data_IF_823105525518
#
_entry.id   IF_823105525518
#
_cell.length_a   1.000
_cell.length_b   1.000
_cell.length_c   1.000
_cell.angle_alpha   90.00
_cell.angle_beta   90.00
_cell.angle_gamma   90.00
#
_symmetry.space_group_name_H-M   'P 1'
#
loop_
_entity.id
_entity.type
_entity.pdbx_description
1 polymer ?
#
# COMPACT_ATOMS: atom_id res chain seq x y z
N UNK A 1 67.91 18.54 28.57
CA UNK A 1 69.23 19.30 28.96
C UNK A 1 69.73 18.51 27.96
N UNK A 2 69.65 18.59 26.46
CA UNK A 2 70.33 19.49 25.98
C UNK A 2 71.84 19.98 25.64
N UNK A 3 72.75 19.80 24.83
CA UNK A 3 72.90 20.71 23.88
C UNK A 3 73.72 19.80 22.34
N UNK A 4 73.10 19.64 21.68
CA UNK A 4 73.28 20.35 20.45
C UNK A 4 74.66 20.47 19.58
N UNK A 5 74.52 20.25 18.12
CA UNK A 5 75.52 20.37 17.08
C UNK A 5 74.60 20.12 16.07
N UNK A 6 74.71 21.00 15.47
CA UNK A 6 74.25 21.96 14.22
C UNK A 6 75.41 21.97 12.94
N UNK A 7 74.58 21.54 11.65
CA UNK A 7 74.77 22.25 10.68
C UNK A 7 76.08 21.90 9.61
N UNK A 8 76.30 21.57 8.86
CA UNK A 8 76.78 21.66 7.41
C UNK A 8 75.67 21.18 6.36
N UNK A 9 74.60 22.16 5.90
CA UNK A 9 73.86 21.72 4.09
C UNK A 9 75.01 21.67 3.37
N UNK A 10 74.98 21.37 2.27
CA UNK A 10 74.86 22.09 0.84
C UNK A 10 74.17 20.85 -0.13
N UNK A 11 72.99 20.68 -1.05
CA UNK A 11 73.06 20.75 -2.08
C UNK A 11 73.38 19.54 -3.30
N UNK A 12 72.11 19.04 -4.24
CA UNK A 12 72.35 19.04 -5.26
C UNK A 12 72.39 17.45 -6.44
N UNK A 13 71.56 16.54 -6.10
CA UNK A 13 70.87 15.66 -7.36
C UNK A 13 71.74 15.04 -8.16
N UNK A 14 71.60 13.52 -8.45
CA UNK A 14 71.41 13.40 -9.40
C UNK A 14 71.27 11.86 -9.57
N UNK A 15 69.99 11.13 -10.18
CA UNK A 15 70.21 9.52 -10.85
C UNK A 15 69.74 8.69 -9.99
N UNK A 16 68.12 7.91 -10.43
CA UNK A 16 68.18 6.89 -9.75
C UNK A 16 68.82 5.88 -10.63
N UNK A 17 69.05 4.75 -10.51
CA UNK A 17 69.33 2.87 -10.72
C UNK A 17 68.73 2.54 -9.81
N UNK A 18 67.88 1.37 -10.11
CA UNK A 18 67.56 -0.06 -9.77
C UNK A 18 66.97 -0.63 -10.78
N UNK A 19 67.37 -1.78 -11.28
CA UNK A 19 67.12 -2.93 -11.94
C UNK A 19 66.31 -3.20 -12.58
N UNK A 20 66.26 -3.72 -14.20
CA UNK A 20 65.45 -4.69 -14.71
C UNK A 20 65.73 -6.02 -14.14
N UNK A 21 64.87 -7.22 -14.80
CA UNK A 21 64.50 -7.50 -16.38
C UNK A 21 62.92 -8.35 -16.52
N UNK A 22 62.73 -8.15 -17.86
CA UNK A 22 61.81 -8.95 -18.99
C UNK A 22 61.12 -9.92 -18.57
N UNK A 23 59.44 -9.70 -18.34
CA UNK A 23 59.01 -11.24 -19.53
C UNK A 23 58.11 -10.85 -20.58
N UNK A 24 57.84 -10.07 -21.53
CA UNK A 24 56.59 -10.01 -22.40
C UNK A 24 55.38 -11.04 -22.57
N UNK A 25 54.30 -10.76 -22.64
CA UNK A 25 53.42 -11.39 -23.29
C UNK A 25 53.30 -11.46 -24.35
N UNK A 26 53.89 -13.00 -24.80
CA UNK A 26 53.43 -13.66 -26.45
C UNK A 26 51.93 -13.76 -26.58
N UNK A 27 51.60 -12.67 -27.48
CA UNK A 27 50.21 -13.84 -29.17
C UNK A 27 50.27 -14.27 -29.26
N UNK A 28 49.34 -16.35 -29.51
CA UNK A 28 49.55 -16.94 -30.31
C UNK A 28 47.91 -17.13 -30.43
N UNK A 29 47.57 -16.78 -31.89
CA UNK A 29 46.36 -17.24 -32.34
C UNK A 29 46.10 -18.66 -32.77
N UNK A 30 45.77 -19.66 -32.35
CA UNK A 30 44.63 -20.31 -33.06
C UNK A 30 44.68 -22.06 -32.37
N UNK A 31 43.09 -22.09 -32.12
CA UNK A 31 42.05 -22.94 -32.57
C UNK A 31 40.95 -22.76 -32.75
N UNK A 32 39.95 -23.01 -33.69
CA UNK A 32 38.91 -23.27 -33.68
C UNK A 32 38.07 -24.61 -33.61
N UNK A 33 37.33 -24.74 -32.55
CA UNK A 33 36.43 -26.23 -32.92
C UNK A 33 35.14 -25.76 -31.89
N UNK A 34 34.27 -26.08 -33.33
CA UNK A 34 33.06 -25.47 -33.17
C UNK A 34 32.42 -26.38 -32.20
N UNK A 35 31.64 -25.93 -30.76
CA UNK A 35 30.92 -26.89 -30.17
C UNK A 35 29.51 -26.39 -30.20
N UNK A 36 28.48 -26.51 -30.74
CA UNK A 36 26.97 -25.98 -31.02
C UNK A 36 26.71 -26.42 -29.56
N UNK A 37 26.53 -25.06 -28.78
CA UNK A 37 25.61 -25.21 -27.79
C UNK A 37 24.37 -24.03 -27.81
N UNK A 38 23.30 -25.00 -28.27
CA UNK A 38 22.36 -24.10 -28.11
C UNK A 38 20.98 -25.17 -27.11
N UNK A 39 21.67 -24.39 -26.03
CA UNK A 39 20.58 -24.50 -24.48
C UNK A 39 21.24 -23.70 -23.63
N UNK A 40 21.57 -21.98 -23.53
CA UNK A 40 21.88 -21.33 -23.49
C UNK A 40 20.33 -20.64 -22.86
N UNK A 41 19.61 -20.98 -21.30
CA UNK A 41 18.76 -20.44 -20.61
C UNK A 41 18.78 -18.76 -20.84
N UNK A 42 17.52 -18.48 -21.19
CA UNK A 42 17.37 -16.91 -21.47
C UNK A 42 18.23 -15.94 -20.13
N UNK A 43 18.96 -15.11 -20.93
CA UNK A 43 19.67 -14.20 -20.27
C UNK A 43 19.11 -13.50 -18.98
N UNK A 44 19.40 -13.80 -17.51
CA UNK A 44 19.19 -13.45 -16.58
C UNK A 44 18.90 -12.16 -16.52
N UNK A 45 17.76 -11.69 -15.94
CA UNK A 45 17.12 -10.12 -15.83
C UNK A 45 18.62 -9.70 -14.52
N UNK A 46 19.17 -8.74 -15.59
CA UNK A 46 20.00 -7.85 -14.88
C UNK A 46 19.20 -7.53 -13.53
N UNK A 47 19.66 -7.28 -12.38
CA UNK A 47 18.72 -6.68 -11.40
C UNK A 47 19.88 -5.47 -11.03
N UNK A 48 19.94 -4.14 -11.51
CA UNK A 48 20.95 -3.18 -11.39
C UNK A 48 21.12 -3.37 -10.20
N UNK A 49 22.62 -3.76 -9.37
CA UNK A 49 22.66 -3.40 -8.03
C UNK A 49 22.67 -4.45 -7.07
N UNK A 50 23.06 -5.55 -6.58
CA UNK A 50 22.47 -6.42 -5.84
C UNK A 50 21.90 -5.45 -4.71
N UNK A 51 20.97 -5.51 -4.23
CA UNK A 51 20.28 -5.74 -3.29
C UNK A 51 19.99 -3.67 -2.70
N UNK A 52 19.27 -3.95 -1.28
CA UNK A 52 18.94 -2.33 -0.92
C UNK A 52 19.58 -1.34 -1.65
N UNK A 53 19.39 -0.73 -2.49
CA UNK A 53 19.41 0.67 -2.34
C UNK A 53 19.54 1.84 -1.23
N UNK A 54 20.86 1.81 -0.67
CA UNK A 54 20.70 3.26 0.19
C UNK A 54 21.80 4.20 -0.25
N UNK A 55 21.41 4.60 -1.48
CA UNK A 55 21.72 5.95 -1.79
C UNK A 55 20.71 6.82 -1.83
N UNK A 56 21.28 8.01 -2.40
CA UNK A 56 20.38 9.32 -2.33
C UNK A 56 19.28 8.92 -3.90
N UNK A 57 17.57 8.64 -3.47
CA UNK A 57 17.15 7.73 -5.10
C UNK A 57 16.78 9.38 -6.14
N UNK A 58 16.36 8.80 -7.50
CA UNK A 58 16.12 9.86 -7.99
C UNK A 58 14.98 9.57 -7.81
N UNK A 59 13.67 10.84 -7.93
CA UNK A 59 12.77 11.11 -8.27
C UNK A 59 11.94 10.06 -9.24
N UNK A 60 11.25 9.80 -9.10
CA UNK A 60 10.55 8.70 -9.59
C UNK A 60 9.05 9.00 -9.67
N UNK A 61 8.15 8.55 -11.15
CA UNK A 61 6.60 9.29 -11.52
C UNK A 61 6.34 9.77 -10.80
N UNK A 62 6.75 11.10 -11.12
CA UNK A 62 6.44 12.68 -10.46
C UNK A 62 4.82 13.01 -11.11
N UNK A 63 4.28 12.64 -11.93
CA UNK A 63 3.37 12.89 -13.11
C UNK A 63 2.20 12.38 -12.15
N UNK A 64 2.69 11.41 -11.22
CA UNK A 64 1.37 10.38 -10.63
C UNK A 64 1.20 11.16 -9.38
N UNK A 65 2.35 12.05 -8.48
CA UNK A 65 2.96 12.76 -7.64
C UNK A 65 1.68 13.81 -7.92
N UNK A 66 2.01 14.91 -8.97
CA UNK A 66 1.17 15.78 -9.32
C UNK A 66 -0.16 15.73 -9.73
N UNK A 67 -0.55 15.04 -10.30
CA UNK A 67 -2.10 14.06 -10.24
C UNK A 67 -3.09 13.81 -8.96
N UNK A 68 -2.16 13.34 -8.01
CA UNK A 68 -2.62 13.22 -6.87
C UNK A 68 -2.84 14.62 -6.14
N UNK A 69 -1.77 15.05 -6.10
CA UNK A 69 -2.14 16.39 -5.56
C UNK A 69 -2.88 17.74 -6.03
N UNK A 70 -2.96 17.74 -7.35
CA UNK A 70 -4.47 18.32 -7.71
C UNK A 70 -5.95 18.30 -7.85
N UNK A 71 -5.93 16.04 -7.89
CA UNK A 71 -7.25 16.31 -7.47
C UNK A 71 -7.34 16.25 -5.91
N UNK A 72 -6.48 16.41 -4.91
CA UNK A 72 -6.55 16.77 -3.26
C UNK A 72 -7.18 18.21 -3.19
N UNK A 73 -6.38 18.53 -4.15
CA UNK A 73 -6.61 20.41 -3.85
C UNK A 73 -7.76 20.99 -4.59
N UNK A 74 -7.72 20.05 -6.02
CA UNK A 74 -9.51 20.36 -6.51
C UNK A 74 -10.53 20.00 -5.33
N UNK A 75 -10.58 18.86 -4.98
CA UNK A 75 -11.74 18.25 -3.90
C UNK A 75 -11.63 19.19 -2.46
N UNK A 76 -10.40 20.11 -2.09
CA UNK A 76 -10.62 20.74 -1.24
C UNK A 76 -11.29 22.27 -1.31
N UNK A 77 -10.67 22.47 -2.80
CA UNK A 77 -10.89 24.38 -3.15
C UNK A 77 -12.71 24.21 -3.61
N UNK A 78 -13.19 22.95 -4.42
CA UNK A 78 -14.38 22.88 -4.57
C UNK A 78 -15.31 22.67 -3.21
N UNK A 79 -14.99 22.30 -2.23
CA UNK A 79 -16.01 22.02 -1.26
C UNK A 79 -15.40 23.47 -0.66
N UNK A 80 -14.79 24.05 -0.40
CA UNK A 80 -14.92 25.39 0.35
C UNK A 80 -15.52 26.28 -0.59
N UNK A 81 -15.57 26.05 -2.12
CA UNK A 81 -16.37 27.51 -2.97
C UNK A 81 -17.77 26.76 -2.36
N UNK A 82 -18.13 25.63 -2.41
CA UNK A 82 -19.56 25.35 -2.31
C UNK A 82 -20.07 25.62 -0.93
N UNK A 83 -19.21 25.64 0.51
CA UNK A 83 -19.82 25.82 1.56
C UNK A 83 -20.18 27.64 1.47
N UNK A 84 -19.40 28.15 0.61
CA UNK A 84 -19.66 29.60 0.84
C UNK A 84 -20.21 30.45 -0.23
N UNK A 85 -20.56 29.78 -1.60
CA UNK A 85 -21.08 30.60 -2.30
C UNK A 85 -22.75 29.90 -2.96
N UNK A 86 -22.83 28.12 -2.23
CA UNK A 86 -24.27 27.70 -2.81
C UNK A 86 -24.93 27.16 -1.09
N UNK A 87 -24.40 27.59 -0.12
CA UNK A 87 -24.90 27.40 1.18
C UNK A 87 -25.96 28.04 2.34
N UNK A 88 -26.44 29.25 1.41
CA UNK A 88 -27.17 30.56 1.99
C UNK A 88 -28.26 29.94 2.94
N UNK A 89 -28.82 28.81 2.56
CA UNK A 89 -30.32 28.11 3.38
C UNK A 89 -29.76 27.06 4.49
N UNK A 90 -28.58 26.86 5.18
CA UNK A 90 -28.28 25.84 5.84
C UNK A 90 -28.98 25.62 7.47
N UNK A 91 -29.50 27.05 7.80
CA UNK A 91 -30.44 27.01 8.77
C UNK A 91 -31.81 26.94 8.43
N UNK A 92 -32.46 26.69 7.05
CA UNK A 92 -33.94 26.92 6.92
C UNK A 92 -34.43 25.09 6.25
N UNK A 93 -34.09 23.72 6.79
CA UNK A 93 -33.91 22.89 6.43
C UNK A 93 -35.46 22.41 6.96
N UNK A 94 -36.31 23.23 7.25
CA UNK A 94 -37.61 22.68 8.00
C UNK A 94 -38.60 23.74 7.92
N UNK A 95 -38.54 24.61 6.81
CA UNK A 95 -39.11 25.62 7.12
C UNK A 95 -40.05 26.20 5.45
N UNK A 96 -40.25 25.42 4.76
CA UNK A 96 -40.90 26.01 3.34
C UNK A 96 -42.23 24.97 3.37
N UNK A 97 -43.17 26.24 2.94
CA UNK A 97 -44.14 26.09 2.72
C UNK A 97 -44.29 26.32 0.72
N UNK A 98 -45.54 25.30 0.14
CA UNK A 98 -45.94 25.45 -1.15
C UNK A 98 -47.24 27.03 -1.01
N UNK A 99 -47.03 27.40 -2.37
CA UNK A 99 -47.97 28.77 -2.54
C UNK A 99 -48.84 27.89 -3.61
N UNK A 100 -50.16 27.47 -3.41
CA UNK A 100 -51.05 27.47 -4.80
C UNK A 100 -51.68 28.43 -5.54
N UNK A 101 -51.42 29.37 -5.25
CA UNK A 101 -51.78 30.83 -5.74
C UNK A 101 -50.55 31.04 -7.35
N UNK A 102 -49.52 31.22 -6.50
CA UNK A 102 -48.39 31.40 -7.43
C UNK A 102 -47.52 30.24 -7.96
N UNK A 103 -47.93 28.98 -7.49
CA UNK A 103 -47.13 27.95 -7.36
C UNK A 103 -45.93 27.60 -7.41
N UNK A 104 -44.95 28.77 -6.46
CA UNK A 104 -43.92 28.58 -5.92
C UNK A 104 -43.79 28.28 -4.63
N UNK A 105 -42.51 27.59 -4.03
CA UNK A 105 -42.06 27.73 -2.88
C UNK A 105 -41.40 28.69 -2.16
N UNK A 106 -41.80 28.86 -0.96
CA UNK A 106 -41.08 29.94 -0.10
C UNK A 106 -40.43 29.33 0.80
N UNK A 107 -39.35 29.96 1.97
CA UNK A 107 -39.08 29.27 3.25
C UNK A 107 -39.29 30.71 4.48
N UNK A 108 -39.97 30.53 5.02
CA UNK A 108 -40.24 31.62 6.08
C UNK A 108 -38.43 31.90 6.68
N UNK A 109 -38.50 33.43 6.85
CA UNK A 109 -37.38 34.05 7.77
C UNK A 109 -37.94 34.42 8.76
N UNK A 110 -37.75 33.47 9.98
CA UNK A 110 -38.46 33.52 11.14
C UNK A 110 -38.23 33.23 12.18
N UNK A 111 -36.61 33.27 12.73
CA UNK A 111 -36.52 33.93 13.74
C UNK A 111 -34.69 34.14 13.75
N UNK A 112 -34.87 35.11 14.60
CA UNK A 112 -33.68 35.95 15.37
C UNK A 112 -32.12 35.10 14.92
N UNK A 113 -31.12 35.59 13.90
CA UNK A 113 -29.96 36.28 14.92
C UNK A 113 -29.96 36.10 16.37
N UNK A 114 -29.52 34.73 16.87
CA UNK A 114 -28.53 34.97 18.26
C UNK A 114 -27.67 33.54 18.19
N UNK A 115 -26.34 34.58 18.09
CA UNK A 115 -25.57 33.50 18.41
C UNK A 115 -25.09 31.95 17.89
N UNK A 116 -24.54 31.94 16.78
CA UNK A 116 -22.79 30.66 16.14
C UNK A 116 -22.67 30.62 17.61
N UNK A 117 -23.17 29.31 18.44
CA UNK A 117 -22.83 28.42 18.99
C UNK A 117 -21.62 27.29 18.04
N UNK A 118 -20.58 28.00 18.22
CA UNK A 118 -18.68 27.43 18.09
C UNK A 118 -19.21 26.44 19.14
N UNK A 119 -19.43 25.18 18.58
CA UNK A 119 -19.16 24.00 19.41
C UNK A 119 -20.19 22.76 18.47
N UNK A 120 -19.79 22.22 17.56
CA UNK A 120 -19.76 21.25 16.64
C UNK A 120 -18.64 20.84 16.05
N UNK A 121 -17.42 21.02 16.22
CA UNK A 121 -15.95 20.07 15.61
C UNK A 121 -16.23 18.61 16.10
N UNK A 122 -16.26 17.41 15.96
CA UNK A 122 -15.87 16.54 16.26
C UNK A 122 -16.96 15.50 16.80
N UNK A 123 -18.08 15.33 15.45
CA UNK A 123 -18.87 13.91 16.09
C UNK A 123 -18.64 13.72 14.64
N UNK A 124 -18.20 12.72 14.05
CA UNK A 124 -18.67 11.99 12.81
C UNK A 124 -19.74 10.95 12.89
N UNK A 125 -21.21 12.05 12.77
CA UNK A 125 -22.35 11.21 12.32
C UNK A 125 -22.39 10.76 10.84
N UNK A 126 -23.25 9.73 10.80
CA UNK A 126 -23.27 9.01 9.33
C UNK A 126 -23.82 9.91 8.40
N UNK A 127 -23.22 9.73 7.24
CA UNK A 127 -23.08 10.09 5.79
C UNK A 127 -24.56 10.69 5.45
N UNK A 128 -25.86 10.07 5.90
CA UNK A 128 -26.74 10.93 5.95
C UNK A 128 -27.58 11.73 6.56
N UNK A 129 -26.72 12.71 7.49
CA UNK A 129 -26.90 13.77 8.02
C UNK A 129 -26.15 15.17 8.14
N UNK A 130 -25.38 15.37 6.90
CA UNK A 130 -24.81 16.24 6.37
C UNK A 130 -25.41 16.99 5.86
N UNK A 131 -25.46 18.52 6.07
CA UNK A 131 -26.74 19.61 5.52
C UNK A 131 -26.39 19.62 4.12
N UNK A 132 -27.40 18.77 3.18
CA UNK A 132 -27.50 19.01 2.13
C UNK A 132 -28.21 20.63 1.56
N UNK A 133 -27.00 20.89 0.38
CA UNK A 133 -27.10 22.13 -0.70
C UNK A 133 -28.17 21.59 -1.09
N UNK A 134 -29.34 22.34 -1.20
CA UNK A 134 -30.50 22.41 -1.44
C UNK A 134 -31.50 23.34 -2.18
N UNK A 135 -32.46 23.10 -3.57
CA UNK A 135 -33.46 24.32 -3.74
C UNK A 135 -34.59 23.47 -3.97
N UNK A 136 -35.40 24.79 -3.67
CA UNK A 136 -36.58 23.93 -3.66
C UNK A 136 -37.17 23.63 -4.73
N UNK A 137 -37.58 22.02 -5.54
CA UNK A 137 -38.38 21.92 -6.67
C UNK A 137 -39.92 21.41 -6.13
N UNK A 138 -40.78 22.11 -7.24
CA UNK A 138 -42.18 21.52 -7.25
C UNK A 138 -42.17 19.72 -7.22
N UNK A 139 -43.13 19.45 -6.51
CA UNK A 139 -43.48 17.59 -6.81
C UNK A 139 -44.58 17.20 -6.78
N UNK A 140 -45.19 16.54 -7.76
CA UNK A 140 -46.72 16.39 -7.81
C UNK A 140 -47.31 15.33 -6.78
N UNK A 141 -46.05 14.83 -5.91
CA UNK A 141 -46.56 13.68 -5.22
C UNK A 141 -45.56 13.83 -3.67
N UNK A 142 -46.85 14.49 -2.54
CA UNK A 142 -46.34 14.28 -1.14
C UNK A 142 -47.51 13.24 -0.84
N UNK A 143 -47.15 12.99 0.32
CA UNK A 143 -47.63 11.61 1.31
C UNK A 143 -49.39 11.89 1.11
N UNK A 144 -50.30 11.17 0.88
CA UNK A 144 -51.79 11.05 1.00
C UNK A 144 -52.18 10.22 0.05
N UNK A 145 -53.97 9.66 -0.09
CA UNK A 145 -53.82 9.43 -1.10
C UNK A 145 -54.68 10.02 -2.01
N UNK A 146 -54.48 11.94 -2.40
CA UNK A 146 -54.48 12.40 -3.39
C UNK A 146 -53.10 12.93 -3.65
N UNK A 147 -52.40 13.15 -4.89
CA UNK A 147 -51.71 14.23 -5.54
C UNK A 147 -51.67 15.32 -4.80
N UNK A 148 -51.36 15.61 -3.77
CA UNK A 148 -50.90 17.12 -3.49
C UNK A 148 -49.88 17.29 -4.31
N UNK A 149 -49.48 18.55 -4.77
CA UNK A 149 -48.66 19.95 -5.37
C UNK A 149 -48.16 20.29 -3.89
N UNK A 150 -46.51 19.87 -3.85
CA UNK A 150 -45.79 19.69 -2.44
C UNK A 150 -44.47 20.48 -3.07
N UNK A 151 -43.64 20.86 -2.15
CA UNK A 151 -42.25 20.90 -2.13
C UNK A 151 -41.28 20.21 -1.53
N UNK A 152 -40.18 20.04 -2.46
CA UNK A 152 -39.34 18.81 -2.04
C UNK A 152 -37.79 19.46 -2.18
N UNK A 153 -36.96 19.28 -1.05
CA UNK A 153 -35.43 19.24 -0.94
C UNK A 153 -35.01 18.77 -2.24
N UNK A 154 -34.36 19.28 -3.40
CA UNK A 154 -33.74 19.06 -4.20
C UNK A 154 -32.25 18.85 -4.77
N UNK A 155 -31.40 18.03 -4.66
CA UNK A 155 -29.65 18.04 -4.78
C UNK A 155 -29.49 19.17 -6.33
N UNK A 156 -28.94 19.97 -5.92
CA UNK A 156 -28.38 20.67 -7.02
C UNK A 156 -27.37 19.62 -7.67
N UNK A 157 -27.46 19.69 -9.51
CA UNK A 157 -26.77 19.23 -10.49
C UNK A 157 -25.52 18.83 -10.15
N UNK A 158 -24.39 19.76 -9.63
CA UNK A 158 -22.99 19.87 -9.27
C UNK A 158 -22.80 19.23 -8.06
N UNK A 159 -23.89 18.80 -6.86
CA UNK A 159 -23.49 17.82 -5.88
C UNK A 159 -23.11 16.57 -5.91
N UNK A 160 -24.00 15.71 -6.82
CA UNK A 160 -23.58 14.25 -7.19
C UNK A 160 -21.77 14.45 -7.51
N UNK A 161 -21.21 14.79 -8.64
CA UNK A 161 -20.01 15.34 -9.35
C UNK A 161 -18.94 15.33 -8.36
N UNK A 162 -19.58 16.32 -7.39
CA UNK A 162 -18.61 16.59 -6.22
C UNK A 162 -18.71 15.36 -5.35
N UNK A 163 -19.42 14.23 -4.72
CA UNK A 163 -19.52 13.50 -4.19
C UNK A 163 -18.62 12.45 -4.50
N UNK A 164 -19.20 12.22 -6.11
CA UNK A 164 -17.94 11.22 -6.60
C UNK A 164 -16.71 11.59 -7.02
N UNK A 165 -16.44 12.84 -7.18
CA UNK A 165 -14.78 12.86 -6.69
C UNK A 165 -14.43 12.88 -5.83
N UNK A 166 -14.99 13.08 -4.50
CA UNK A 166 -14.61 13.50 -3.32
C UNK A 166 -14.28 11.83 -2.56
N UNK A 167 -15.20 11.23 -2.81
CA UNK A 167 -14.90 9.96 -2.96
C UNK A 167 -14.48 8.86 -3.15
N UNK A 168 -13.62 9.16 -4.44
CA UNK A 168 -12.60 9.18 -5.27
C UNK A 168 -11.41 9.28 -4.49
N UNK A 169 -11.01 10.49 -4.49
CA UNK A 169 -9.57 11.10 -3.61
C UNK A 169 -9.90 10.70 -2.17
N UNK A 170 -10.64 10.72 -1.04
CA UNK A 170 -10.49 9.83 -0.35
C UNK A 170 -9.97 8.10 -0.26
N UNK A 171 -10.92 7.70 -1.02
CA UNK A 171 -10.40 6.22 -1.36
C UNK A 171 -9.34 6.14 -1.86
N UNK A 172 -8.44 7.06 -2.91
CA UNK A 172 -7.12 7.10 -3.45
C UNK A 172 -5.99 7.54 -2.07
N UNK A 173 -6.26 8.23 -1.15
CA UNK A 173 -5.61 8.70 -0.08
C UNK A 173 -5.27 7.57 1.22
N UNK A 174 -6.75 6.88 1.21
CA UNK A 174 -6.69 5.50 2.56
C UNK A 174 -6.14 4.77 2.00
N UNK A 175 -5.72 4.10 0.33
CA UNK A 175 -5.12 3.46 -0.78
C UNK A 175 -3.71 3.73 -0.43
N UNK A 176 -3.09 5.11 -0.96
CA UNK A 176 -1.97 5.64 -0.74
C UNK A 176 -1.41 5.48 0.47
N UNK A 177 -1.95 5.84 2.21
CA UNK A 177 -1.39 5.37 2.85
C UNK A 177 -1.37 4.18 3.45
N UNK A 178 -2.24 3.08 3.10
CA UNK A 178 -1.82 1.54 2.60
C UNK A 178 -0.79 1.05 1.94
N UNK A 179 -0.53 1.49 1.14
CA UNK A 179 0.39 1.71 0.13
C UNK A 179 1.86 2.00 0.71
N UNK A 180 1.83 3.14 0.87
CA UNK A 180 2.88 3.73 1.32
C UNK A 180 3.65 3.05 3.17
N UNK A 181 2.69 2.49 4.02
CA UNK A 181 3.31 1.75 5.23
C UNK A 181 3.30 0.31 4.67
N UNK A 182 3.21 -0.28 3.88
CA UNK A 182 3.76 -1.72 3.26
C UNK A 182 4.95 -1.20 2.51
N UNK A 183 5.48 0.37 1.95
CA UNK A 183 6.79 0.40 1.49
C UNK A 183 7.63 0.55 2.61
N UNK A 184 7.17 1.35 3.59
CA UNK A 184 8.33 1.60 4.75
C UNK A 184 8.51 0.03 5.47
N UNK A 185 7.96 -0.91 5.42
CA UNK A 185 8.07 -2.07 6.08
C UNK A 185 9.06 -2.64 5.08
N UNK A 186 8.39 -2.56 3.85
CA UNK A 186 9.36 -3.40 2.77
C UNK A 186 10.82 -3.01 2.59
N UNK A 187 10.93 -1.64 2.93
CA UNK A 187 12.59 -0.54 2.70
C UNK A 187 13.19 -0.95 4.01
N UNK A 188 12.68 -1.29 5.44
CA UNK A 188 12.96 -1.57 6.79
C UNK A 188 13.19 -2.76 6.64
N UNK A 189 12.76 -3.78 6.12
CA UNK A 189 12.95 -5.24 6.11
C UNK A 189 13.93 -5.45 4.69
N UNK A 190 14.29 -4.44 4.13
CA UNK A 190 15.03 -4.26 2.88
C UNK A 190 16.50 -4.14 3.84
N UNK A 191 16.76 -3.40 4.19
CA UNK A 191 18.31 -2.59 5.05
C UNK A 191 18.41 -4.09 5.85
N UNK A 192 17.36 -4.39 6.52
CA UNK A 192 18.12 -5.27 7.69
C UNK A 192 18.57 -6.44 7.06
N UNK A 193 17.66 -7.12 5.79
CA UNK A 193 18.24 -8.35 5.13
C UNK A 193 19.51 -7.77 4.22
N UNK A 194 19.45 -7.10 3.98
CA UNK A 194 20.85 -6.80 3.06
C UNK A 194 22.09 -6.18 3.95
N UNK A 195 21.63 -5.79 5.16
CA UNK A 195 22.67 -5.15 5.96
C UNK A 195 24.07 -6.58 6.47
N UNK A 196 25.43 -5.80 6.28
CA UNK A 196 26.57 -6.67 6.76
C UNK A 196 26.72 -6.91 8.19
N UNK A 197 26.59 -8.13 8.49
CA UNK A 197 26.70 -9.09 9.76
C UNK A 197 27.77 -7.82 10.83
N UNK A 198 27.16 -7.25 11.86
CA UNK A 198 27.84 -6.32 12.77
C UNK A 198 27.90 -5.13 12.38
N UNK A 199 26.85 -4.66 11.00
CA UNK A 199 27.28 -3.22 11.34
C UNK A 199 25.67 -2.70 11.60
N UNK A 200 25.69 -1.43 12.75
CA UNK A 200 24.36 -1.10 13.39
C UNK A 200 23.63 -0.87 12.28
N UNK A 201 22.42 -0.97 12.22
CA UNK A 201 21.35 -0.13 11.35
C UNK A 201 20.53 0.55 11.94
N UNK A 202 21.47 1.94 12.12
CA UNK A 202 20.84 3.40 12.77
C UNK A 202 19.98 4.24 12.03
N UNK A 203 18.69 4.48 12.10
CA UNK A 203 17.76 5.01 11.31
C UNK A 203 16.99 4.82 9.91
N UNK A 204 16.78 3.45 10.21
CA UNK A 204 16.53 2.69 8.68
C UNK A 204 14.47 3.31 8.75
N UNK A 205 14.03 3.20 9.85
CA UNK A 205 12.34 3.74 9.34
C UNK A 205 12.43 5.26 9.15
N UNK A 206 13.33 5.99 9.51
CA UNK A 206 13.41 7.29 8.98
C UNK A 206 13.66 7.81 7.84
N UNK A 207 15.09 7.17 7.29
CA UNK A 207 15.32 6.39 6.04
C UNK A 207 14.38 6.01 5.11
N UNK A 208 13.37 5.01 5.28
CA UNK A 208 12.70 4.46 4.44
C UNK A 208 11.22 5.44 4.77
N UNK A 209 10.84 6.22 5.56
CA UNK A 209 9.49 6.79 5.50
C UNK A 209 10.34 8.37 4.49
N UNK A 210 11.29 9.08 4.30
CA UNK A 210 12.07 9.95 3.53
C UNK A 210 12.00 9.67 2.20
N UNK A 211 12.65 8.03 1.87
CA UNK A 211 12.52 7.85 0.78
C UNK A 211 10.86 7.57 -0.15
N UNK A 212 9.70 6.88 0.87
CA UNK A 212 8.50 6.77 0.78
C UNK A 212 7.92 7.90 0.53
N UNK A 213 7.93 8.89 1.25
CA UNK A 213 6.96 10.30 0.84
C UNK A 213 8.31 11.49 0.47
N UNK A 214 9.26 10.94 -0.38
CA UNK A 214 10.45 11.90 -1.31
C UNK A 214 10.27 11.54 -2.85
N UNK A 215 11.82 10.71 -3.21
CA UNK A 215 12.00 10.16 -4.42
C UNK A 215 10.73 9.48 -4.95
N UNK A 216 10.15 8.41 -3.89
CA UNK A 216 9.46 7.39 -4.38
C UNK A 216 7.80 7.30 -4.39
N UNK A 217 7.56 8.63 -3.80
CA UNK A 217 6.17 9.34 -3.57
C UNK A 217 5.19 8.99 -4.98
N UNK A 218 5.77 9.30 -5.94
CA UNK A 218 4.83 9.15 -7.57
C UNK A 218 4.82 7.51 -7.36
N UNK A 219 5.53 6.45 -7.06
CA UNK A 219 5.34 5.08 -7.41
C UNK A 219 4.59 4.52 -6.07
N UNK A 220 4.61 4.87 -5.12
CA UNK A 220 3.35 4.73 -4.25
C UNK A 220 1.92 4.92 -4.21
N UNK A 221 2.10 6.40 -4.56
CA UNK A 221 0.58 7.51 -5.34
C UNK A 221 0.17 6.17 -6.51
N UNK A 222 0.77 5.67 -6.95
CA UNK A 222 0.53 4.95 -8.42
C UNK A 222 0.04 3.67 -8.53
N UNK A 223 0.61 3.61 -7.64
CA UNK A 223 0.31 1.87 -6.58
C UNK A 223 -0.91 1.95 -6.03
N UNK A 224 -1.21 3.08 -5.37
CA UNK A 224 -2.94 3.48 -5.00
C UNK A 224 -3.55 3.63 -6.00
N UNK A 225 -3.72 4.37 -7.26
CA UNK A 225 -4.01 4.60 -7.98
C UNK A 225 -4.74 3.32 -8.55
N UNK A 226 -3.76 2.28 -8.94
CA UNK A 226 -4.53 1.09 -9.60
C UNK A 226 -5.32 0.27 -8.58
N UNK A 227 -4.60 0.46 -6.85
CA UNK A 227 -5.85 -0.43 -6.07
C UNK A 227 -6.92 0.21 -6.35
N UNK A 228 -7.19 1.34 -5.98
CA UNK A 228 -7.92 2.24 -6.40
C UNK A 228 -9.31 2.03 -7.70
N UNK A 229 -8.41 1.92 -8.56
CA UNK A 229 -9.54 1.38 -9.88
C UNK A 229 -9.86 0.24 -9.74
N UNK A 230 -9.52 -0.89 -9.20
CA UNK A 230 -9.44 -2.39 -8.97
C UNK A 230 -10.81 -2.17 -8.44
N UNK A 231 -10.16 -1.34 -6.98
CA UNK A 231 -11.29 -1.72 -6.18
C UNK A 231 -13.02 -0.81 -6.81
N UNK A 232 -12.51 0.26 -7.69
CA UNK A 232 -14.02 0.77 -8.18
C UNK A 232 -14.51 -0.04 -8.91
N UNK A 233 -13.85 -0.81 -9.83
CA UNK A 233 -14.49 -1.74 -10.93
C UNK A 233 -15.10 -2.56 -10.34
N UNK A 234 -14.46 -3.74 -9.23
CA UNK A 234 -15.18 -4.63 -8.46
C UNK A 234 -16.44 -4.38 -7.84
N UNK A 235 -16.27 -3.11 -7.22
CA UNK A 235 -17.74 -2.66 -6.77
C UNK A 235 -18.86 -1.95 -8.03
N UNK A 236 -18.55 -1.93 -9.20
CA UNK A 236 -19.57 -1.68 -10.28
C UNK A 236 -20.11 -2.81 -10.89
N UNK A 237 -19.11 -3.61 -10.85
CA UNK A 237 -18.96 -5.60 -11.16
C UNK A 237 -20.69 -6.12 -10.02
N UNK A 238 -20.21 -5.58 -9.13
CA UNK A 238 -20.69 -6.19 -7.65
C UNK A 238 -22.47 -5.59 -7.95
N UNK A 239 -22.38 -4.61 -7.94
CA UNK A 239 -23.30 -3.80 -8.20
C UNK A 239 -24.45 -4.01 -9.26
N UNK A 240 -24.16 -4.69 -10.33
CA UNK A 240 -24.48 -5.51 -11.42
C UNK A 240 -25.28 -6.77 -11.21
N UNK A 241 -24.55 -6.96 -10.31
CA UNK A 241 -25.68 -8.10 -9.43
C UNK A 241 -27.05 -8.16 -9.40
N UNK A 242 -27.33 -6.67 -8.46
CA UNK A 242 -28.56 -6.72 -7.64
C UNK A 242 -29.57 -6.55 -8.92
N UNK A 243 -29.09 -6.13 -9.86
CA UNK A 243 -30.05 -6.31 -11.07
C UNK A 243 -30.97 -7.41 -11.49
N UNK A 244 -32.15 -7.45 -11.07
CA UNK A 244 -33.26 -8.78 -11.10
C UNK A 244 -33.02 -9.31 -12.48
N UNK A 245 -32.23 -9.58 -13.35
CA UNK A 245 -32.10 -10.09 -14.45
C UNK A 245 -31.94 -11.53 -14.84
N UNK A 246 -32.33 -12.74 -15.55
CA UNK A 246 -31.66 -13.64 -16.10
C UNK A 246 -30.49 -13.45 -16.76
N UNK A 247 -29.19 -13.39 -16.18
CA UNK A 247 -28.01 -13.24 -16.48
C UNK A 247 -27.87 -14.43 -17.74
N UNK A 248 -27.19 -14.55 -18.36
CA UNK A 248 -26.83 -15.16 -19.49
C UNK A 248 -25.20 -15.83 -19.28
N UNK A 249 -25.47 -16.93 -19.75
CA UNK A 249 -23.68 -17.41 -19.33
C UNK A 249 -22.53 -16.84 -19.82
N UNK A 250 -22.81 -15.82 -21.15
CA UNK A 250 -21.87 -15.39 -21.46
C UNK A 250 -21.60 -13.68 -20.52
N UNK A 251 -22.45 -13.54 -19.84
CA UNK A 251 -22.35 -12.20 -18.92
C UNK A 251 -21.61 -12.71 -17.65
N UNK A 252 -21.48 -13.96 -17.13
CA UNK A 252 -21.06 -14.72 -16.17
C UNK A 252 -19.95 -15.11 -16.68
N UNK A 253 -19.59 -15.74 -17.68
CA UNK A 253 -18.31 -15.80 -18.01
C UNK A 253 -16.75 -14.77 -17.87
N UNK A 254 -17.73 -13.36 -19.00
CA UNK A 254 -16.98 -12.27 -19.16
C UNK A 254 -16.59 -11.75 -17.56
N UNK A 255 -17.45 -11.81 -16.71
CA UNK A 255 -17.61 -11.70 -15.21
C UNK A 255 -16.47 -12.28 -14.33
N UNK A 256 -16.39 -13.56 -14.21
CA UNK A 256 -15.23 -14.31 -13.74
C UNK A 256 -14.20 -14.02 -14.76
N UNK A 257 -13.93 -13.95 -15.71
CA UNK A 257 -12.80 -13.39 -16.64
C UNK A 257 -12.44 -11.90 -15.52
N UNK A 258 -13.07 -10.71 -15.90
CA UNK A 258 -12.82 -9.54 -15.14
C UNK A 258 -12.66 -9.83 -13.54
N UNK A 259 -13.42 -10.30 -12.84
CA UNK A 259 -12.71 -10.94 -11.66
C UNK A 259 -11.53 -11.61 -11.31
N UNK A 260 -11.18 -12.64 -11.93
CA UNK A 260 -9.81 -13.09 -12.57
C UNK A 260 -8.76 -12.17 -12.41
N UNK A 261 -9.24 -11.07 -13.66
CA UNK A 261 -7.97 -10.11 -14.10
C UNK A 261 -8.03 -9.39 -13.18
N UNK A 262 -8.71 -8.44 -12.23
CA UNK A 262 -8.62 -7.44 -11.13
C UNK A 262 -7.76 -8.66 -9.67
N UNK A 263 -8.13 -9.94 -9.46
CA UNK A 263 -7.10 -10.39 -8.48
C UNK A 263 -5.77 -10.40 -8.83
N UNK A 264 -5.58 -10.96 -10.13
CA UNK A 264 -3.81 -10.81 -10.76
C UNK A 264 -3.73 -9.43 -10.32
N UNK A 265 -4.14 -8.46 -10.85
CA UNK A 265 -3.68 -6.89 -11.04
C UNK A 265 -3.59 -6.99 -9.75
N UNK A 266 -4.15 -7.25 -8.29
CA UNK A 266 -3.61 -6.95 -6.90
C UNK A 266 -2.94 -7.61 -6.36
N UNK A 267 -2.40 -8.74 -6.59
CA UNK A 267 -1.80 -9.69 -6.64
C UNK A 267 -0.26 -9.22 -6.87
N UNK A 268 -0.41 -8.69 -8.15
CA UNK A 268 0.87 -8.04 -8.47
C UNK A 268 1.26 -7.12 -7.88
N UNK A 269 0.50 -6.18 -7.89
CA UNK A 269 0.24 -5.02 -7.40
C UNK A 269 1.14 -4.87 -6.20
N UNK A 270 0.88 -6.06 -4.72
CA UNK A 270 1.49 -6.35 -3.92
C UNK A 270 2.69 -6.73 -4.09
N UNK A 271 3.24 -7.41 -4.59
CA UNK A 271 4.89 -7.64 -5.21
C UNK A 271 5.54 -6.64 -5.79
N UNK A 272 5.01 -5.80 -6.54
CA UNK A 272 5.13 -4.21 -7.33
C UNK A 272 5.85 -3.72 -6.29
N UNK A 273 5.12 -2.80 -5.02
CA UNK A 273 5.10 -1.80 -4.21
C UNK A 273 6.82 -2.46 -3.40
N UNK A 274 6.32 -3.72 -2.83
CA UNK A 274 7.69 -4.36 -2.41
C UNK A 274 8.83 -4.25 -3.32
N UNK A 275 8.58 -4.75 -4.59
CA UNK A 275 9.78 -4.49 -5.28
C UNK A 275 10.39 -2.88 -5.81
N UNK A 276 9.38 -2.15 -5.56
CA UNK A 276 10.10 -0.91 -5.53
C UNK A 276 10.55 -0.35 -4.27
N UNK A 277 10.22 -0.45 -3.55
CA UNK A 277 11.14 -0.29 -2.11
C UNK A 277 12.23 -0.83 -1.67
N UNK A 278 12.48 -2.11 -2.30
CA UNK A 278 13.84 -2.65 -2.29
C UNK A 278 14.86 -2.45 -3.49
N UNK A 279 14.33 -1.94 -4.25
CA UNK A 279 15.25 -1.18 -5.83
C UNK A 279 15.11 -0.04 -5.80
N UNK A 280 13.97 0.56 -5.40
CA UNK A 280 14.11 2.06 -5.84
C UNK A 280 13.80 2.11 -7.46
N UNK A 281 13.24 1.43 -7.82
CA UNK A 281 12.82 1.67 -9.34
C UNK A 281 11.27 2.50 -9.72
N UNK A 282 11.16 2.76 -10.63
CA UNK A 282 9.61 3.53 -10.52
C UNK A 282 8.79 2.53 -11.08
N UNK A 283 7.28 2.56 -10.78
CA UNK A 283 6.35 1.67 -10.35
C UNK A 283 6.50 0.62 -11.83
N UNK A 284 6.12 0.84 -13.44
CA UNK A 284 6.41 -0.59 -14.35
C UNK A 284 7.91 -0.90 -14.67
N UNK A 285 8.59 -0.75 -13.78
CA UNK A 285 9.79 -1.68 -13.78
C UNK A 285 9.63 -2.41 -12.71
N UNK A 286 9.21 -2.12 -11.74
CA UNK A 286 9.24 -2.82 -10.60
C UNK A 286 8.22 -3.83 -10.72
N UNK A 287 6.94 -3.80 -11.20
CA UNK A 287 6.01 -4.30 -11.96
C UNK A 287 6.64 -5.43 -12.91
N UNK A 288 7.31 -5.27 -13.51
CA UNK A 288 8.23 -5.97 -14.56
C UNK A 288 8.80 -6.95 -13.55
N UNK A 289 9.79 -6.53 -12.63
CA UNK A 289 10.83 -7.12 -12.12
C UNK A 289 9.87 -8.13 -11.27
N UNK A 290 8.77 -7.61 -10.74
CA UNK A 290 7.74 -8.49 -9.88
C UNK A 290 7.43 -9.39 -10.12
N UNK A 291 6.83 -9.16 -11.84
CA UNK A 291 6.41 -10.51 -12.71
C UNK A 291 6.94 -11.57 -13.37
N UNK A 292 8.30 -10.89 -13.39
CA UNK A 292 9.81 -11.70 -13.78
C UNK A 292 10.12 -12.88 -12.75
N UNK A 293 9.83 -12.51 -11.41
CA UNK A 293 9.72 -13.41 -10.55
C UNK A 293 8.92 -14.51 -10.24
N UNK A 294 7.80 -13.76 -10.44
CA UNK A 294 6.76 -14.43 -10.13
C UNK A 294 6.65 -15.60 -11.26
N UNK A 295 7.10 -15.38 -12.52
CA UNK A 295 6.73 -16.27 -13.65
C UNK A 295 7.34 -17.13 -13.30
N UNK A 296 8.73 -17.22 -12.62
CA UNK A 296 9.74 -18.40 -12.50
C UNK A 296 9.59 -19.26 -11.48
N UNK A 297 8.71 -18.48 -10.05
CA UNK A 297 8.57 -19.03 -8.85
C UNK A 297 6.97 -19.17 -8.39
N UNK A 298 6.17 -18.99 -9.63
CA UNK A 298 4.49 -19.24 -9.81
C UNK A 298 3.70 -19.33 -8.32
N UNK A 299 4.30 -20.80 -7.81
CA UNK A 299 3.64 -21.00 -6.95
C UNK A 299 4.04 -20.98 -5.75
N UNK A 300 5.11 -20.80 -5.22
CA UNK A 300 5.94 -20.85 -3.95
C UNK A 300 5.62 -19.38 -3.19
N UNK A 301 5.19 -18.02 -3.42
CA UNK A 301 4.81 -17.09 -3.34
C UNK A 301 3.03 -17.00 -2.74
N UNK A 302 2.27 -17.68 -3.81
CA UNK A 302 1.19 -17.97 -3.40
C UNK A 302 0.54 -18.84 -2.46
N UNK A 303 1.05 -19.69 -2.37
CA UNK A 303 1.22 -21.23 -1.25
C UNK A 303 1.55 -20.31 -0.17
N UNK A 304 2.84 -19.79 0.31
CA UNK A 304 3.20 -19.02 1.33
C UNK A 304 2.49 -18.36 1.96
N UNK A 305 1.94 -17.61 1.29
CA UNK A 305 0.89 -16.36 1.37
C UNK A 305 -0.41 -16.56 1.89
N UNK A 306 -1.07 -17.85 1.32
CA UNK A 306 -2.14 -18.46 1.44
C UNK A 306 -2.12 -19.16 2.91
N UNK A 307 -0.85 -19.70 3.41
CA UNK A 307 -0.51 -20.45 4.55
C UNK A 307 -0.55 -19.64 5.25
N UNK A 308 0.69 -19.04 5.26
CA UNK A 308 0.95 -18.16 6.40
C UNK A 308 0.02 -17.04 7.11
N UNK A 309 -0.96 -16.18 6.38
CA UNK A 309 -2.26 -15.68 6.97
C UNK A 309 -3.31 -16.44 7.49
N UNK A 310 -3.53 -17.77 6.26
CA UNK A 310 -4.24 -18.41 7.44
C UNK A 310 -4.04 -18.90 8.97
N UNK A 311 -2.92 -19.99 8.84
CA UNK A 311 -2.49 -19.68 10.01
C UNK A 311 -2.67 -19.29 11.07
N UNK A 312 -1.99 -18.03 10.35
CA UNK A 312 -1.81 -16.53 11.82
C UNK A 312 -2.82 -15.92 12.31
N UNK A 313 -4.17 -16.04 11.01
CA UNK A 313 -5.44 -15.21 11.39
C UNK A 313 -6.28 -16.71 12.08
N UNK A 314 -5.67 -18.06 12.17
CA UNK A 314 -6.66 -18.63 13.21
C UNK A 314 -5.71 -19.43 14.23
N UNK A 315 -4.48 -18.82 14.85
CA UNK A 315 -4.03 -18.71 15.94
C UNK A 315 -4.31 -17.52 16.60
N UNK A 316 -4.69 -16.05 15.98
CA UNK A 316 -5.02 -15.16 16.62
C UNK A 316 -6.37 -15.25 17.49
N UNK A 317 -7.45 -15.53 16.25
CA UNK A 317 -8.77 -16.04 16.90
C UNK A 317 -8.63 -16.81 18.10
N UNK A 318 -7.97 -17.93 18.21
CA UNK A 318 -7.77 -18.71 19.53
C UNK A 318 -7.50 -18.13 20.77
N UNK A 319 -5.94 -17.73 20.58
CA UNK A 319 -5.61 -16.70 21.49
C UNK A 319 -6.53 -15.51 22.57
N UNK A 320 -6.97 -14.97 21.09
CA UNK A 320 -8.31 -13.73 21.70
C UNK A 320 -9.48 -14.32 22.56
N UNK A 321 -9.70 -15.71 21.83
CA UNK A 321 -11.22 -16.27 22.57
C UNK A 321 -10.65 -17.00 23.42
N UNK A 322 -9.38 -17.38 24.13
CA UNK A 322 -8.96 -17.71 25.43
C UNK A 322 -8.61 -17.17 26.16
N UNK A 323 -8.05 -15.70 25.70
CA UNK A 323 -8.13 -14.37 26.50
C UNK A 323 -9.74 -14.31 27.45
N UNK A 324 -10.24 -13.96 26.30
CA UNK A 324 -12.27 -13.43 26.85
C UNK A 324 -12.39 -14.79 28.01
N UNK A 325 -12.44 -16.17 27.25
CA UNK A 325 -12.94 -16.38 28.55
C UNK A 325 -11.92 -16.56 29.98
N UNK A 326 -10.55 -16.58 29.97
CA UNK A 326 -9.71 -16.00 31.41
C UNK A 326 -10.30 -14.82 31.91
N UNK A 327 -10.46 -13.47 31.24
CA UNK A 327 -11.38 -12.41 31.32
C UNK A 327 -12.27 -12.72 31.92
N UNK A 328 -13.49 -13.11 31.47
CA UNK A 328 -14.52 -13.87 32.11
C UNK A 328 -14.40 -14.30 33.25
N UNK A 329 -13.78 -15.06 33.23
CA UNK A 329 -13.95 -16.13 34.67
C UNK A 329 -13.27 -15.18 35.93
N UNK A 330 -12.09 -14.21 35.54
CA UNK A 330 -11.83 -13.65 36.43
C UNK A 330 -12.47 -12.42 37.09
N UNK A 331 -12.89 -11.92 35.99
CA UNK A 331 -14.09 -11.09 36.67
C UNK A 331 -15.50 -11.59 37.84
N UNK A 332 -15.72 -12.59 36.85
CA UNK A 332 -16.77 -13.21 38.01
C UNK A 332 -16.37 -14.18 39.30
N UNK A 333 -15.39 -14.36 39.18
CA UNK A 333 -14.55 -15.31 40.38
C UNK A 333 -14.34 -13.83 41.37
N UNK A 334 -13.58 -12.64 40.75
CA UNK A 334 -13.02 -11.49 41.98
C UNK A 334 -13.95 -10.45 42.17
N UNK A 335 -15.19 -10.25 41.14
CA UNK A 335 -15.99 -9.18 41.66
C UNK A 335 -17.43 -9.79 40.72
N UNK A 336 -18.21 -9.94 41.84
CA UNK A 336 -19.58 -10.36 41.27
C UNK A 336 -20.61 -9.02 40.42
N UNK A 337 -19.74 -8.82 39.14
CA UNK A 337 -20.87 -7.68 38.65
C UNK A 337 -22.09 -8.00 37.62
N UNK A 338 -22.07 -9.41 38.03
CA UNK A 338 -23.45 -9.84 36.78
C UNK A 338 -23.20 -10.13 35.38
N UNK A 339 -24.48 -9.40 34.56
CA UNK A 339 -24.68 -8.98 33.29
C UNK A 339 -23.02 -8.15 32.98
N UNK A 340 -22.89 -7.20 34.32
CA UNK A 340 -21.73 -6.03 33.17
C UNK A 340 -20.47 -6.64 32.93
N UNK A 341 -19.91 -8.13 33.70
CA UNK A 341 -18.81 -8.59 33.13
C UNK A 341 -18.94 -9.46 32.01
N UNK A 342 -20.26 -9.39 31.40
CA UNK A 342 -20.02 -9.62 29.49
C UNK A 342 -19.49 -8.42 29.15
N UNK A 343 -20.51 -7.65 29.36
CA UNK A 343 -19.94 -6.19 28.26
C UNK A 343 -18.10 -5.60 28.28
N UNK A 344 -18.07 -5.89 29.44
CA UNK A 344 -16.66 -5.56 30.02
C UNK A 344 -15.49 -6.71 29.24
N UNK A 345 -16.13 -7.98 29.39
CA UNK A 345 -15.27 -8.66 28.66
C UNK A 345 -15.41 -9.06 27.16
N UNK A 346 -16.11 -8.68 26.67
CA UNK A 346 -16.27 -8.26 25.38
C UNK A 346 -15.71 -6.94 24.64
N UNK A 347 -15.39 -6.42 25.13
CA UNK A 347 -15.05 -5.13 24.82
C UNK A 347 -13.61 -5.08 24.55
N UNK A 348 -12.94 -5.88 25.81
CA UNK A 348 -11.37 -5.97 26.55
C UNK A 348 -11.20 -6.95 24.91
N UNK A 349 -12.09 -8.52 24.82
CA UNK A 349 -11.88 -8.81 23.91
C UNK A 349 -11.83 -8.16 22.36
N UNK A 350 -12.57 -7.39 22.16
CA UNK A 350 -12.52 -6.94 20.91
C UNK A 350 -11.04 -6.07 20.67
N UNK A 351 -11.50 -5.31 21.67
CA UNK A 351 -9.24 -4.28 21.80
C UNK A 351 -8.69 -5.58 21.36
N UNK A 352 -8.39 -6.27 21.95
CA UNK A 352 -7.21 -7.59 22.07
C UNK A 352 -7.15 -8.00 20.44
N UNK A 353 -8.35 -8.56 20.47
CA UNK A 353 -8.30 -8.76 19.05
C UNK A 353 -7.99 -8.31 17.64
N UNK A 354 -8.69 -6.53 17.97
CA UNK A 354 -8.02 -5.87 17.24
C UNK A 354 -6.01 -5.15 16.98
N UNK A 355 -5.72 -5.51 18.25
CA UNK A 355 -4.44 -5.21 18.50
C UNK A 355 -3.59 -6.48 17.77
N UNK A 356 -3.83 -7.58 17.79
CA UNK A 356 -3.21 -9.12 17.45
C UNK A 356 -3.72 -8.62 15.82
N UNK A 357 -4.56 -8.47 14.96
CA UNK A 357 -5.09 -8.46 13.85
C UNK A 357 -3.87 -7.08 12.74
N UNK A 358 -3.61 -6.07 13.95
CA UNK A 358 -2.61 -5.10 13.26
C UNK A 358 -1.34 -5.77 13.17
N UNK A 359 -0.85 -6.40 14.59
CA UNK A 359 0.45 -7.17 14.17
C UNK A 359 0.95 -8.34 13.20
N UNK A 360 -0.51 -9.01 13.04
CA UNK A 360 -0.77 -10.02 12.15
C UNK A 360 -0.58 -9.36 10.71
N UNK A 361 -0.67 -8.17 10.13
CA UNK A 361 -1.08 -7.45 8.81
C UNK A 361 0.26 -7.01 9.09
N UNK A 362 0.97 -6.96 10.20
CA UNK A 362 2.44 -6.40 10.13
C UNK A 362 3.50 -7.73 9.78
N UNK A 363 3.31 -8.55 10.31
CA UNK A 363 3.86 -10.10 10.17
C UNK A 363 3.77 -10.45 8.33
N UNK A 364 2.41 -10.76 7.96
CA UNK A 364 2.24 -10.99 7.12
C UNK A 364 3.36 -10.31 5.33
N UNK A 365 2.84 -8.88 5.86
CA UNK A 365 3.62 -7.97 5.03
C UNK A 365 5.62 -8.45 5.13
N UNK A 366 5.88 -8.45 6.64
CA UNK A 366 7.42 -9.06 6.53
C UNK A 366 7.54 -10.67 5.98
N UNK A 367 6.70 -11.28 5.94
CA UNK A 367 7.28 -12.65 5.63
C UNK A 367 6.79 -12.21 3.57
N UNK A 368 5.87 -11.46 3.05
CA UNK A 368 5.70 -11.35 1.88
C UNK A 368 7.06 -10.46 1.84
N UNK A 369 8.00 -9.88 2.01
CA UNK A 369 9.08 -9.01 2.10
C UNK A 369 10.30 -9.75 2.08
N UNK A 370 10.12 -10.59 3.09
CA UNK A 370 11.24 -11.46 3.42
C UNK A 370 11.87 -12.56 1.93
N UNK A 371 10.45 -12.75 1.51
CA UNK A 371 10.43 -14.08 0.71
C UNK A 371 11.09 -13.60 -0.66
N UNK A 372 10.88 -12.22 -0.86
CA UNK A 372 11.54 -11.06 -2.35
C UNK A 372 12.95 -10.85 -1.87
N UNK A 373 13.12 -10.78 -1.23
CA UNK A 373 14.55 -10.35 -0.61
C UNK A 373 15.73 -11.81 -0.76
N UNK A 374 15.05 -12.61 -0.11
CA UNK A 374 15.31 -14.47 -0.38
C UNK A 374 15.42 -14.80 -1.92
N UNK A 375 14.10 -14.59 -3.23
CA UNK A 375 14.26 -14.75 -4.19
C UNK A 375 15.23 -13.92 -5.24
N UNK A 376 15.57 -12.67 -4.76
CA UNK A 376 16.27 -11.79 -4.99
C UNK A 376 17.63 -12.29 -4.97
N UNK A 377 18.05 -12.85 -4.01
CA UNK A 377 19.60 -13.01 -3.41
C UNK A 377 19.46 -14.96 -4.20
N UNK A 378 18.31 -15.80 -4.29
CA UNK A 378 18.48 -16.91 -4.98
C UNK A 378 18.76 -16.75 -6.37
N UNK A 379 18.54 -15.63 -6.87
CA UNK A 379 18.35 -15.05 -8.50
C UNK A 379 20.07 -15.08 -8.72
N UNK A 380 20.46 -14.20 -7.95
CA UNK A 380 21.77 -13.03 -8.14
C UNK A 380 22.94 -14.60 -8.14
N UNK A 381 22.65 -15.45 -6.83
CA UNK A 381 23.94 -16.15 -6.54
C UNK A 381 24.43 -16.03 -5.35
N UNK A 382 23.43 -15.06 -4.55
CA UNK A 382 24.01 -14.73 -3.22
C UNK A 382 23.34 -14.75 -1.97
N UNK A 383 23.98 -14.96 -0.93
CA UNK A 383 23.57 -15.09 0.28
C UNK A 383 24.01 -14.50 1.76
N UNK A 384 22.90 -13.18 1.55
CA UNK A 384 23.18 -12.27 2.62
C UNK A 384 22.41 -12.86 4.07
N UNK A 385 21.93 -13.69 4.07
CA UNK A 385 21.10 -14.45 5.69
C UNK A 385 21.10 -15.67 5.17
N UNK A 386 21.85 -16.39 6.12
CA UNK A 386 22.22 -17.40 5.98
C UNK A 386 21.04 -18.63 6.72
N UNK A 387 20.77 -17.90 7.48
CA UNK A 387 19.23 -18.66 8.59
C UNK A 387 18.10 -18.33 7.93
N UNK A 388 18.35 -17.35 6.84
CA UNK A 388 16.76 -17.30 6.08
C UNK A 388 16.73 -18.50 4.96
N UNK A 389 18.21 -18.37 4.55
CA UNK A 389 18.22 -19.67 3.34
C UNK A 389 17.96 -21.00 4.09
N UNK A 390 18.42 -20.85 4.97
CA UNK A 390 18.21 -22.46 5.68
C UNK A 390 16.49 -23.16 5.68
N UNK A 391 15.99 -21.93 6.15
CA UNK A 391 14.31 -21.97 6.85
C UNK A 391 13.53 -22.13 5.24
N UNK A 392 14.08 -21.21 4.37
CA UNK A 392 13.36 -21.57 3.02
C UNK A 392 13.68 -22.80 2.38
N UNK A 393 15.05 -23.19 2.17
CA UNK A 393 15.28 -24.22 1.76
C UNK A 393 14.56 -25.82 2.42
N UNK A 394 14.14 -25.64 3.45
CA UNK A 394 13.16 -27.02 4.24
C UNK A 394 11.62 -27.35 3.42
N UNK A 395 11.15 -25.93 2.96
CA UNK A 395 10.16 -25.84 2.11
C UNK A 395 10.19 -26.77 1.28
N UNK A 396 8.89 -27.83 1.52
CA UNK A 396 8.55 -28.34 0.16
C UNK A 396 8.48 -28.03 -1.45
N UNK A 397 8.49 -26.96 -1.34
CA UNK A 397 8.61 -26.25 -2.54
C UNK A 397 9.94 -26.19 -3.18
N UNK A 398 10.99 -26.33 -2.67
CA UNK A 398 12.48 -26.80 -3.37
C UNK A 398 12.76 -27.79 -3.75
N UNK A 399 12.09 -28.46 -4.40
CA UNK A 399 12.38 -30.36 -4.40
C UNK A 399 12.24 -30.32 -5.82
N UNK A 400 12.12 -29.60 -6.74
CA UNK A 400 12.36 -29.65 -8.08
C UNK A 400 13.19 -28.83 -8.73
N UNK A 401 14.98 -29.04 -8.45
CA UNK A 401 15.93 -28.89 -9.01
C UNK A 401 16.63 -30.09 -9.09
N UNK A 402 17.38 -30.55 -10.22
CA UNK A 402 17.85 -31.51 -10.35
C UNK A 402 19.10 -31.37 -9.30
N UNK A 403 20.15 -32.76 -9.27
CA UNK A 403 21.37 -32.84 -8.27
C UNK A 403 22.32 -32.06 -8.97
N UNK A 404 22.31 -31.44 -9.88
CA UNK A 404 24.08 -31.08 -10.24
C UNK A 404 24.29 -29.98 -9.64
N UNK A 405 23.61 -28.97 -8.58
CA UNK A 405 23.74 -27.94 -7.85
C UNK A 405 24.57 -28.28 -6.52
N UNK A 406 24.07 -29.59 -6.06
CA UNK A 406 24.76 -30.02 -4.20
C UNK A 406 26.30 -30.39 -4.26
N UNK A 407 27.12 -30.15 -5.22
CA UNK A 407 28.03 -30.59 -5.08
C UNK A 407 29.13 -29.10 -4.90
N UNK A 408 28.76 -27.97 -4.65
CA UNK A 408 29.43 -27.13 -4.24
C UNK A 408 29.21 -27.10 -3.16
N UNK A 409 28.81 -27.37 -2.22
CA UNK A 409 28.82 -27.20 -0.61
C UNK A 409 29.96 -28.28 0.52
N UNK A 410 30.45 -28.66 -0.44
CA UNK A 410 31.47 -29.68 0.28
C UNK A 410 32.77 -28.72 0.66
#
# INVERSE_FOLDING_TARGET
MDVEATQIEVGVGSSKEKLEPLLSKSEVSDEGEAVKADDQPPPLPYYPGFGFVSEPRPYRDIAATVIFVIFVLASVAWGIFCVVNHNEDCGLVDSAMYNSSSGLCYSYSGYSSDTARIEQLIEFRSISSWPRVSKFSRSSYCQGEAATDCCSWSVDKWVPVYYILTIFTLLWSILLMTEAQVYVLSSTIAQWYFTVSGSKVTGSIRQALKHAFGPSFGTVTFSGLVVAFVRMIRAAVDSSQNAQGPQGCFIAMLRCCVNFALISIEFLNKFTINFAAITGENYCNSAKLAYDLLKRNLLSPVLVEVISTRLLGGMVFVLSVVYAVVVCAILRAGMNLGAIAYYVTALAWLLLFVIFLLFCQVLDNIIDTVYICYAIDKDSGAVSKLEVHDVYLMLPVSRDQPPALAVQQA
#
